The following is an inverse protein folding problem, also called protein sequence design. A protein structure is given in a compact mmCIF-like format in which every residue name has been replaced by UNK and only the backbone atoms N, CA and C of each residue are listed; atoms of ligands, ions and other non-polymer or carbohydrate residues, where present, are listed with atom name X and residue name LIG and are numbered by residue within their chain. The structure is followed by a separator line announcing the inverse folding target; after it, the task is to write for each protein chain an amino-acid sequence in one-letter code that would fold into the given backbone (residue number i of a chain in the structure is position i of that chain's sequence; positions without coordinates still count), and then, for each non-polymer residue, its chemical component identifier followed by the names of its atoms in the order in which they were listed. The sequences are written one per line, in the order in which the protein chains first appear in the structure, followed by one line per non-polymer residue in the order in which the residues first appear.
data_IF_502178485824
#
_entry.id   IF_502178485824
#
_cell.length_a   1.000
_cell.length_b   1.000
_cell.length_c   1.000
_cell.angle_alpha   90.00
_cell.angle_beta   90.00
_cell.angle_gamma   90.00
#
_symmetry.space_group_name_H-M   'P 1'
#
loop_
_entity.id
_entity.type
_entity.pdbx_description
1 polymer ?
#
# COMPACT_ATOMS: atom_id res chain seq x y z
N UNK A 1 -5.71 -0.42 6.21
CA UNK A 1 -5.84 1.05 6.35
C UNK A 1 -6.43 1.67 5.58
N UNK A 2 -5.73 2.08 4.68
CA UNK A 2 -6.51 3.08 3.28
C UNK A 2 -8.08 2.50 2.62
N UNK A 3 -8.38 1.28 2.83
CA UNK A 3 -9.79 0.41 2.51
C UNK A 3 -10.42 1.11 3.34
N UNK A 4 -10.49 1.88 4.38
CA UNK A 4 -11.20 2.75 5.19
C UNK A 4 -11.61 4.07 4.67
N UNK A 5 -11.02 4.42 4.01
CA UNK A 5 -10.88 5.75 3.24
C UNK A 5 -12.14 5.51 1.93
N UNK A 6 -11.88 4.26 1.48
CA UNK A 6 -12.66 3.58 0.42
C UNK A 6 -14.20 3.48 0.60
N UNK A 7 -14.46 3.26 2.44
CA UNK A 7 -15.59 2.51 2.71
C UNK A 7 -16.57 4.47 2.97
N UNK A 8 -15.78 5.35 3.48
CA UNK A 8 -15.95 6.73 4.11
C UNK A 8 -16.54 7.31 2.63
N UNK A 9 -15.76 7.72 1.72
CA UNK A 9 -15.66 8.12 0.62
C UNK A 9 -16.34 7.68 -0.10
N UNK A 10 -16.91 6.57 -0.34
CA UNK A 10 -17.76 5.87 -1.03
C UNK A 10 -19.18 5.94 -0.37
N UNK A 11 -19.41 5.91 0.68
CA UNK A 11 -20.60 6.84 1.33
C UNK A 11 -20.79 7.65 1.36
N UNK A 12 -20.31 8.69 1.59
CA UNK A 12 -20.26 10.12 1.48
C UNK A 12 -20.63 10.70 -0.02
N UNK A 13 -19.67 9.92 -1.38
CA UNK A 13 -20.40 10.13 -2.56
C UNK A 13 -21.53 9.93 -2.77
N UNK A 14 -22.28 8.90 -2.43
CA UNK A 14 -23.20 8.08 -2.92
C UNK A 14 -23.99 8.72 -2.11
N UNK A 15 -24.17 9.70 -0.63
CA UNK A 15 -24.83 10.81 -0.64
C UNK A 15 -25.01 11.94 -0.63
N UNK A 16 -24.25 12.11 -2.03
CA UNK A 16 -23.91 13.71 -2.67
C UNK A 16 -23.13 14.65 -1.29
N UNK A 17 -22.68 14.15 -0.46
CA UNK A 17 -21.23 14.87 0.29
C UNK A 17 -20.04 15.24 -0.03
N UNK A 18 -20.40 15.55 -1.45
CA UNK A 18 -18.71 15.45 -2.48
C UNK A 18 -17.89 16.59 -1.08
N UNK A 19 -18.44 17.85 -0.67
CA UNK A 19 -17.27 18.51 -0.21
C UNK A 19 -16.38 17.09 1.35
N UNK A 20 -16.94 16.42 1.91
CA UNK A 20 -16.62 15.77 2.87
C UNK A 20 -15.49 14.52 2.59
N UNK A 21 -15.37 14.07 1.31
CA UNK A 21 -14.60 13.61 0.58
C UNK A 21 -12.65 13.81 0.95
N UNK A 22 -12.72 15.07 0.78
CA UNK A 22 -11.66 16.20 1.02
C UNK A 22 -11.45 15.82 2.01
N UNK A 23 -11.95 16.08 3.11
CA UNK A 23 -11.98 15.84 4.85
C UNK A 23 -11.68 14.53 5.09
N UNK A 24 -12.18 13.91 4.55
CA UNK A 24 -11.85 11.97 4.81
C UNK A 24 -10.56 11.41 4.77
N UNK A 25 -10.17 12.21 3.12
CA UNK A 25 -8.81 12.11 2.67
C UNK A 25 -7.52 12.64 3.42
N UNK A 26 -7.88 14.21 4.41
CA UNK A 26 -6.99 14.55 5.34
C UNK A 26 -7.10 13.58 6.43
N UNK A 27 -8.39 13.32 7.00
CA UNK A 27 -8.49 12.69 8.37
C UNK A 27 -7.25 11.50 8.72
N UNK A 28 -7.75 10.32 7.26
CA UNK A 28 -6.61 9.15 6.95
C UNK A 28 -5.71 9.53 6.85
N UNK A 29 -4.71 10.46 5.93
CA UNK A 29 -3.63 11.02 6.42
C UNK A 29 -3.03 11.45 7.64
N UNK A 30 -3.65 12.13 8.60
CA UNK A 30 -3.50 12.55 9.70
C UNK A 30 -3.51 11.08 10.78
N UNK A 31 -4.59 10.33 10.88
CA UNK A 31 -4.49 8.71 11.64
C UNK A 31 -3.02 7.76 10.98
N UNK A 32 -3.35 7.69 9.34
CA UNK A 32 -1.86 6.87 8.90
C UNK A 32 -0.15 7.33 9.32
N UNK A 33 -0.24 9.03 8.91
CA UNK A 33 1.18 9.36 9.22
C UNK A 33 1.45 9.03 10.72
N UNK A 34 0.29 9.39 11.53
CA UNK A 34 0.81 9.05 13.21
C UNK A 34 1.14 7.47 12.96
N UNK A 35 0.17 6.77 12.62
CA UNK A 35 0.84 5.23 13.30
C UNK A 35 1.80 4.44 12.17
N UNK A 36 2.32 5.62 10.88
CA UNK A 36 3.45 4.86 10.71
C UNK A 36 4.52 5.73 11.07
N UNK A 37 4.50 6.40 11.89
CA UNK A 37 5.75 7.36 12.67
C UNK A 37 5.69 6.10 14.23
N UNK A 38 4.82 5.75 14.83
CA UNK A 38 4.38 4.83 15.71
C UNK A 38 5.15 3.15 15.56
N UNK A 39 5.13 2.74 14.04
CA UNK A 39 5.45 1.62 13.17
C UNK A 39 7.13 1.80 13.01
N UNK A 40 7.95 3.38 13.04
CA UNK A 40 8.89 3.19 12.79
C UNK A 40 9.69 2.51 13.53
N UNK A 41 9.60 2.45 14.07
CA UNK A 41 10.70 1.72 15.92
C UNK A 41 10.99 0.29 15.25
N UNK A 42 9.73 -0.41 14.43
CA UNK A 42 9.99 -1.52 14.47
C UNK A 42 10.91 -1.72 12.92
N UNK A 43 10.78 -1.18 11.95
CA UNK A 43 12.17 -0.48 10.97
C UNK A 43 13.07 -0.54 10.99
N UNK A 44 13.48 0.64 11.98
CA UNK A 44 15.16 0.70 12.44
C UNK A 44 15.43 -0.21 13.07
N UNK A 45 14.79 -1.03 14.32
CA UNK A 45 15.33 -1.93 14.76
C UNK A 45 15.36 -3.20 14.39
N UNK A 46 14.86 -3.65 12.97
CA UNK A 46 14.69 -5.21 12.77
C UNK A 46 16.15 -5.70 12.90
N UNK A 47 17.38 -5.22 12.43
CA UNK A 47 17.96 -6.27 12.39
C UNK A 47 18.52 -6.93 14.04
N UNK A 48 18.42 -5.68 15.32
CA UNK A 48 18.22 -6.56 16.66
C UNK A 48 17.40 -7.02 16.93
N UNK A 49 16.33 -6.89 16.51
CA UNK A 49 14.67 -7.87 16.56
C UNK A 49 15.36 -9.10 16.08
N UNK A 50 15.48 -9.42 14.79
CA UNK A 50 15.47 -10.73 14.34
C UNK A 50 16.90 -11.10 14.83
N UNK A 51 17.91 -10.62 15.33
CA UNK A 51 19.18 -11.01 16.17
C UNK A 51 18.30 -11.51 17.42
N UNK A 52 17.47 -11.24 17.80
CA UNK A 52 17.17 -11.62 19.52
C UNK A 52 16.39 -12.80 18.87
N UNK A 53 15.53 -13.01 18.05
CA UNK A 53 15.52 -13.96 17.42
C UNK A 53 15.62 -15.10 16.94
N UNK A 54 16.94 -15.21 17.05
CA UNK A 54 18.28 -16.05 16.67
C UNK A 54 18.08 -16.47 15.02
N UNK A 55 17.97 -15.46 14.26
CA UNK A 55 18.02 -15.51 12.65
C UNK A 55 19.96 -15.51 12.31
N UNK A 56 19.82 -15.93 11.33
CA UNK A 56 21.40 -15.61 10.99
C UNK A 56 21.73 -14.87 10.51
N UNK A 57 22.82 -14.26 10.90
CA UNK A 57 23.86 -13.15 10.46
C UNK A 57 23.65 -12.62 9.36
N UNK A 58 23.86 -13.53 8.21
CA UNK A 58 23.64 -12.42 7.42
C UNK A 58 22.55 -12.48 6.81
N UNK A 59 21.34 -12.96 7.08
CA UNK A 59 19.74 -12.60 7.05
C UNK A 59 19.72 -11.60 7.46
N UNK A 60 19.78 -11.30 9.03
CA UNK A 60 19.94 -10.13 9.89
C UNK A 60 20.19 -8.84 9.27
N UNK A 61 22.03 -8.82 8.53
CA UNK A 61 22.09 -7.68 8.15
C UNK A 61 21.18 -7.31 6.84
N UNK A 62 21.07 -8.65 6.23
CA UNK A 62 20.10 -7.98 4.47
C UNK A 62 18.83 -7.49 5.07
N UNK A 63 17.98 -7.62 6.12
CA UNK A 63 17.04 -7.45 6.88
C UNK A 63 16.97 -6.32 7.12
N UNK A 64 17.71 -6.02 8.20
CA UNK A 64 18.35 -4.39 8.31
C UNK A 64 18.48 -3.75 7.44
N UNK A 65 19.03 -3.89 6.36
CA UNK A 65 19.39 -2.80 4.98
C UNK A 65 18.11 -2.70 4.87
N UNK A 66 17.63 -3.95 4.20
CA UNK A 66 16.38 -3.58 3.13
C UNK A 66 15.54 -2.57 4.30
N UNK A 67 15.23 -2.79 5.61
CA UNK A 67 14.28 -1.98 6.16
C UNK A 67 14.00 -0.70 6.16
N UNK A 68 15.16 -0.14 6.48
CA UNK A 68 15.98 1.13 6.15
C UNK A 68 14.99 1.89 5.16
N UNK A 69 14.95 1.01 3.39
CA UNK A 69 14.97 1.67 2.32
C UNK A 69 13.32 1.33 2.35
N UNK A 70 12.61 0.24 3.39
CA UNK A 70 11.54 0.10 3.66
C UNK A 70 10.80 1.52 3.81
N UNK A 71 11.44 2.36 4.52
CA UNK A 71 10.89 3.17 5.39
C UNK A 71 10.60 4.51 4.06
N UNK A 72 11.01 4.55 3.37
CA UNK A 72 10.34 5.89 2.14
C UNK A 72 9.22 4.88 1.20
N UNK A 73 9.32 3.95 1.26
CA UNK A 73 8.15 2.62 0.96
C UNK A 73 6.97 3.17 1.38
N UNK A 74 7.43 3.00 2.85
CA UNK A 74 5.79 3.29 4.12
C UNK A 74 4.96 4.15 3.61
N UNK A 75 5.43 5.72 3.52
CA UNK A 75 5.64 6.82 3.16
C UNK A 75 4.91 6.88 2.32
N UNK A 76 5.68 6.90 1.10
CA UNK A 76 5.30 6.37 0.07
C UNK A 76 3.41 6.26 -0.31
N UNK A 77 3.77 4.66 0.03
CA UNK A 77 2.14 3.77 -0.32
C UNK A 77 0.88 4.70 0.46
N UNK A 78 1.38 5.54 1.80
CA UNK A 78 0.51 5.75 2.88
C UNK A 78 -0.32 6.93 1.66
N UNK A 79 0.10 8.00 0.92
CA UNK A 79 -0.34 9.09 0.16
C UNK A 79 -0.84 8.71 -0.64
N UNK A 80 0.03 7.58 -1.83
CA UNK A 80 -0.77 6.73 -3.06
C UNK A 80 -1.81 6.07 -2.90
N UNK A 81 -1.97 5.31 -1.32
CA UNK A 81 -2.96 4.46 -1.15
C UNK A 81 -4.13 5.33 -1.26
N UNK A 82 -4.05 6.27 -0.71
CA UNK A 82 -5.50 6.97 0.22
C UNK A 82 -5.64 8.10 -0.92
N UNK A 83 -5.14 8.45 -1.68
CA UNK A 83 -4.95 9.45 -3.12
C UNK A 83 -5.80 8.03 -4.09
N UNK A 84 -5.54 6.99 -4.07
CA UNK A 84 -6.55 6.04 -4.64
C UNK A 84 -7.77 5.60 -4.82
N UNK A 85 -7.93 5.42 -3.05
CA UNK A 85 -9.18 5.15 -2.21
C UNK A 85 -10.11 6.44 -2.76
N UNK A 86 -9.70 7.78 -2.66
CA UNK A 86 -10.13 9.16 -2.97
C UNK A 86 -10.76 8.72 -4.61
N UNK A 87 -10.30 8.71 -5.17
CA UNK A 87 -9.85 8.87 -6.77
C UNK A 87 -10.85 7.72 -6.88
N UNK A 88 -10.48 6.23 -6.87
CA UNK A 88 -11.90 5.41 -7.34
C UNK A 88 -13.17 5.41 -6.44
N UNK A 89 -13.10 6.23 -5.56
CA UNK A 89 -14.62 6.64 -5.04
C UNK A 89 -15.50 7.68 -5.96
N UNK A 90 -14.62 8.40 -6.50
CA UNK A 90 -15.02 9.12 -7.30
C UNK A 90 -15.50 8.82 -8.68
N UNK A 91 -14.63 7.30 -9.15
CA UNK A 91 -14.84 6.42 -10.38
C UNK A 91 -13.53 7.23 -11.40
N UNK A 92 -12.90 7.96 -11.04
CA UNK A 92 -11.38 8.71 -11.64
C UNK A 92 -10.36 7.41 -11.87
N UNK A 93 -10.73 6.28 -12.11
CA UNK A 93 -9.66 5.16 -12.34
C UNK A 93 -8.67 5.55 -13.52
N UNK A 94 -9.05 6.19 -14.61
CA UNK A 94 -8.11 6.10 -15.72
C UNK A 94 -6.99 6.90 -15.33
N UNK A 95 -7.35 7.83 -14.41
CA UNK A 95 -5.42 8.51 -13.66
C UNK A 95 -4.99 7.29 -13.09
N UNK A 96 -5.12 7.18 -12.45
CA UNK A 96 -4.95 5.79 -11.51
C UNK A 96 -4.21 4.76 -12.60
N UNK A 97 -4.84 4.24 -13.62
CA UNK A 97 -4.54 3.23 -14.32
C UNK A 97 -2.71 3.86 -15.25
N UNK A 98 -3.51 5.38 -16.11
CA UNK A 98 -2.08 5.44 -16.38
C UNK A 98 -0.71 5.54 -15.88
N UNK A 99 -1.10 5.96 -14.22
CA UNK A 99 -0.12 6.34 -13.40
C UNK A 99 0.75 5.26 -12.89
N UNK A 100 -0.12 3.90 -12.84
CA UNK A 100 0.43 2.67 -13.11
C UNK A 100 0.95 2.38 -13.69
N UNK A 101 0.74 2.57 -14.85
CA UNK A 101 1.44 1.61 -16.52
C UNK A 101 2.49 2.26 -16.23
N UNK A 102 2.81 3.80 -16.25
CA UNK A 102 3.84 4.77 -16.39
C UNK A 102 4.99 4.40 -15.24
N UNK A 103 4.24 3.93 -14.02
CA UNK A 103 5.16 3.56 -12.89
C UNK A 103 5.62 2.41 -13.21
N UNK A 104 5.40 1.31 -13.36
CA UNK A 104 5.84 -0.13 -14.30
C UNK A 104 6.48 -0.02 -14.98
N UNK A 105 6.49 0.67 -16.29
CA UNK A 105 7.68 1.30 -17.32
C UNK A 105 8.68 1.42 -16.70
N UNK A 106 8.86 2.44 -15.34
CA UNK A 106 9.81 3.07 -15.28
C UNK A 106 10.76 2.33 -14.50
N UNK A 107 9.79 1.57 -13.35
CA UNK A 107 10.38 0.21 -12.49
C UNK A 107 11.27 -0.54 -13.20
N UNK A 108 10.72 -0.99 -14.93
CA UNK A 108 11.43 -2.06 -15.17
C UNK A 108 12.34 -1.47 -15.88
N UNK A 109 12.31 -0.01 -16.38
CA UNK A 109 13.98 0.30 -17.00
C UNK A 109 14.85 0.58 -15.54
N UNK A 110 14.14 1.54 -15.00
CA UNK A 110 15.28 1.52 -14.15
C UNK A 110 16.15 -0.14 -13.23
N UNK A 111 15.01 -0.57 -13.03
CA UNK A 111 15.72 -1.88 -12.37
C UNK A 111 16.65 -2.44 -13.41
N UNK A 112 16.33 -2.78 -14.89
CA UNK A 112 17.43 -2.90 -15.90
C UNK A 112 18.71 -2.26 -15.48
N UNK A 113 18.30 -0.93 -15.63
CA UNK A 113 19.28 0.32 -15.57
C UNK A 113 20.38 0.11 -14.40
N UNK A 114 20.17 0.50 -12.93
CA UNK A 114 20.35 -0.05 -12.13
C UNK A 114 20.97 -0.86 -11.21
N UNK A 115 20.62 -2.47 -11.57
CA UNK A 115 20.73 -3.56 -11.30
C UNK A 115 21.85 -4.16 -12.32
N UNK A 116 21.42 -4.57 -13.59
CA UNK A 116 22.18 -5.07 -14.60
C UNK A 116 22.90 -4.07 -15.32
N UNK A 117 23.18 -3.08 -15.61
CA UNK A 117 23.91 -1.86 -16.69
C UNK A 117 25.19 -1.38 -15.32
N UNK A 118 24.36 -0.74 -14.15
CA UNK A 118 25.58 -0.30 -13.33
C UNK A 118 26.00 -1.18 -12.12
N UNK A 119 25.12 -1.97 -12.55
CA UNK A 119 25.69 -3.41 -11.03
C UNK A 119 25.82 -2.92 -9.28
N UNK A 120 24.75 -1.70 -9.07
CA UNK A 120 24.46 -1.56 -7.89
C UNK A 120 23.85 -2.47 -6.99
N UNK A 121 23.30 -3.62 -7.31
CA UNK A 121 22.79 -4.55 -6.83
C UNK A 121 21.35 -4.50 -6.03
N UNK A 122 21.65 -4.76 -4.49
CA UNK A 122 20.63 -4.34 -3.85
C UNK A 122 19.98 -2.82 -3.47
N UNK A 123 20.92 -2.07 -3.81
CA UNK A 123 20.73 -0.73 -3.42
C UNK A 123 19.97 -0.18 -5.01
N UNK A 124 20.76 -0.34 -6.33
CA UNK A 124 19.85 -0.65 -7.24
C UNK A 124 18.77 -0.78 -7.25
N UNK A 125 18.38 -2.40 -6.82
CA UNK A 125 16.78 -2.52 -7.06
C UNK A 125 15.82 -2.05 -6.18
N UNK A 126 16.12 -1.53 -4.59
CA UNK A 126 15.49 -0.62 -3.68
C UNK A 126 15.32 0.73 -4.52
N UNK A 127 16.39 1.21 -4.90
CA UNK A 127 16.30 2.83 -5.90
C UNK A 127 15.43 2.87 -6.99
N UNK A 128 15.65 1.77 -7.56
CA UNK A 128 14.27 1.49 -8.82
C UNK A 128 12.84 1.54 -8.36
N UNK A 129 12.64 0.55 -6.91
CA UNK A 129 11.47 0.48 -6.14
C UNK A 129 10.62 1.80 -5.79
N UNK A 130 11.95 2.62 -4.76
CA UNK A 130 11.11 3.72 -4.21
C UNK A 130 10.87 4.83 -5.58
N UNK A 131 11.54 4.86 -6.33
CA UNK A 131 11.22 5.81 -7.03
C UNK A 131 9.98 5.64 -8.23
N UNK A 132 9.82 4.31 -8.57
CA UNK A 132 8.61 3.62 -9.09
C UNK A 132 7.41 3.97 -8.26
N UNK A 133 7.46 3.39 -7.17
CA UNK A 133 6.22 4.67 -5.75
C UNK A 133 6.03 5.92 -5.88
N UNK A 134 6.97 6.68 -6.22
CA UNK A 134 6.69 8.05 -5.70
C UNK A 134 5.90 8.52 -7.27
N UNK A 135 6.25 7.92 -8.14
CA UNK A 135 5.19 8.34 -9.45
C UNK A 135 3.74 8.76 -9.32
N UNK A 136 3.29 7.37 -8.69
CA UNK A 136 1.57 7.54 -8.12
C UNK A 136 1.41 8.46 -7.61
N UNK A 137 2.12 8.16 -6.45
CA UNK A 137 2.03 9.51 -5.35
C UNK A 137 2.05 11.31 -5.87
N UNK A 138 3.07 11.57 -6.29
CA UNK A 138 2.93 12.54 -7.15
C UNK A 138 2.13 13.28 -8.36
N UNK A 139 1.81 12.17 -9.06
CA UNK A 139 0.88 12.36 -9.90
C UNK A 139 -0.19 12.05 -9.58
N UNK A 140 -1.02 11.58 -8.56
CA UNK A 140 -2.31 11.34 -8.22
C UNK A 140 -2.71 12.82 -6.81
N UNK A 141 -1.34 12.92 -6.32
CA UNK A 141 -1.45 14.15 -5.22
C UNK A 141 -1.61 15.54 -5.97
N UNK A 142 -0.97 16.14 -7.33
CA UNK A 142 -1.14 16.73 -8.13
C UNK A 142 -2.51 16.56 -8.88
N UNK A 143 -2.64 15.49 -9.13
CA UNK A 143 -4.55 15.55 -9.53
C UNK A 143 -5.25 16.27 -8.61
N UNK A 144 -5.25 15.66 -7.56
CA UNK A 144 -6.10 15.97 -6.54
C UNK A 144 -5.96 17.78 -6.61
N UNK A 145 -5.08 18.22 -6.24
CA UNK A 145 -4.66 19.56 -5.80
C UNK A 145 -4.93 20.54 -6.63
N UNK A 146 -4.17 20.06 -7.75
CA UNK A 146 -4.23 21.00 -9.12
C UNK A 146 -5.12 20.86 -9.89
N UNK A 147 -6.66 20.74 -8.87
CA UNK A 147 -8.07 20.74 -9.94
C UNK A 147 -8.30 19.34 -11.21
N UNK A 148 -8.01 18.46 -10.71
CA UNK A 148 -8.56 16.86 -11.57
C UNK A 148 -9.78 16.93 -10.14
N UNK A 149 -10.03 17.17 -9.25
CA UNK A 149 -11.08 17.17 -8.04
C UNK A 149 -12.08 18.43 -7.35
N UNK A 150 -12.10 19.41 -8.06
CA UNK A 150 -12.82 20.61 -7.92
C UNK A 150 -13.60 20.57 -6.75
N UNK A 151 -14.55 19.79 -7.43
CA UNK A 151 -15.70 19.25 -6.18
C UNK A 151 -15.58 18.80 -4.60
N UNK A 152 -14.96 17.74 -4.71
CA UNK A 152 -14.42 16.74 -3.31
C UNK A 152 -12.80 16.91 -2.77
N UNK A 153 -12.43 18.28 -3.33
CA UNK A 153 -11.39 18.74 -2.70
C UNK A 153 -11.43 20.31 -2.82
N UNK A 154 -11.32 21.03 -1.66
CA UNK A 154 -11.42 22.19 -1.51
C UNK A 154 -10.13 22.95 -0.94
N UNK A 155 -9.03 22.12 -0.53
CA UNK A 155 -7.70 22.26 0.15
C UNK A 155 -7.96 21.71 1.47
N UNK A 156 -6.79 22.65 2.01
CA UNK A 156 -6.89 21.75 3.88
C UNK A 156 -7.90 22.75 4.53
N UNK A 157 -8.36 21.51 5.29
CA UNK A 157 -9.30 21.84 6.46
C UNK A 157 -9.19 21.53 7.98
N UNK A 158 -9.30 22.72 8.73
CA UNK A 158 -9.62 22.33 9.94
C UNK A 158 -10.23 21.03 10.49
N UNK A 159 -11.58 20.96 10.02
CA UNK A 159 -12.21 19.76 10.35
C UNK A 159 -11.77 18.24 9.70
N UNK A 160 -10.42 18.07 9.32
CA UNK A 160 -9.78 17.18 9.25
C UNK A 160 -9.25 16.37 10.71
N UNK A 161 -8.96 18.03 11.20
CA UNK A 161 -8.64 17.40 12.63
C UNK A 161 -9.74 16.62 14.07
N UNK A 162 -11.11 17.08 13.62
CA UNK A 162 -12.47 16.64 14.20
C UNK A 162 -12.49 15.39 13.73
N UNK A 163 -12.98 14.70 14.78
CA UNK A 163 -13.93 13.28 14.58
C UNK A 163 -13.31 12.38 13.90
N UNK A 164 -12.07 12.07 14.32
CA UNK A 164 -10.97 11.13 13.92
C UNK A 164 -11.28 9.36 14.31
N UNK A 165 -12.14 9.52 15.38
CA UNK A 165 -12.52 8.11 16.40
C UNK A 165 -13.09 7.01 15.14
N UNK A 166 -13.73 7.50 14.27
CA UNK A 166 -14.46 6.86 13.41
C UNK A 166 -13.89 5.99 12.57
N UNK A 167 -12.64 7.12 12.00
CA UNK A 167 -11.30 6.74 10.61
C UNK A 167 -10.56 5.59 11.41
N UNK A 168 -10.11 6.07 12.82
CA UNK A 168 -9.44 5.10 13.44
C UNK A 168 -9.38 3.37 13.86
N UNK A 169 -11.14 3.65 14.09
CA UNK A 169 -12.17 2.22 14.49
C UNK A 169 -11.95 1.76 13.08
N UNK A 170 -12.34 2.25 12.30
CA UNK A 170 -12.10 1.56 10.55
C UNK A 170 -11.11 1.16 10.09
N UNK A 171 -10.52 1.70 10.30
CA UNK A 171 -8.57 1.58 10.04
C UNK A 171 -8.17 0.51 10.46
N UNK A 172 -8.56 0.80 11.93
CA UNK A 172 -7.93 -0.72 13.25
C UNK A 172 -8.70 -2.29 12.13
N UNK A 173 -9.58 -2.12 12.06
CA UNK A 173 -10.81 -3.26 11.70
C UNK A 173 -10.36 -3.89 10.51
N UNK A 174 -10.61 -2.77 9.30
CA UNK A 174 -9.37 -3.00 7.85
C UNK A 174 -8.35 -3.77 8.30
N UNK A 175 -7.06 -3.27 9.03
CA UNK A 175 -5.84 -3.58 9.18
C UNK A 175 -5.64 -4.92 10.05
N UNK A 176 -6.32 -5.20 11.11
CA UNK A 176 -6.24 -6.40 11.78
C UNK A 176 -6.69 -7.98 10.61
N UNK A 177 -7.94 -7.33 9.88
CA UNK A 177 -8.23 -8.09 8.70
C UNK A 177 -7.16 -8.51 7.99
N UNK A 178 -6.31 -7.49 7.15
CA UNK A 178 -5.26 -7.98 6.05
C UNK A 178 -4.23 -8.28 6.98
N UNK A 179 -3.86 -8.08 7.93
CA UNK A 179 -2.88 -8.75 8.96
C UNK A 179 -3.12 -10.28 9.40
N UNK A 180 -4.22 -10.66 9.61
CA UNK A 180 -4.70 -12.14 9.97
C UNK A 180 -4.64 -12.67 8.75
N UNK A 181 -4.93 -12.36 7.52
CA UNK A 181 -4.67 -12.93 5.55
C UNK A 181 -3.52 -12.57 5.97
N UNK A 182 -2.24 -11.74 6.17
CA UNK A 182 -1.15 -11.97 5.67
C UNK A 182 0.32 -13.25 6.66
N UNK A 183 -0.75 -12.91 7.89
CA UNK A 183 0.10 -14.02 8.93
C UNK A 183 -0.36 -15.35 8.80
N UNK A 184 -1.82 -15.69 8.39
CA UNK A 184 -2.55 -16.63 7.83
C UNK A 184 -1.38 -17.36 6.83
N UNK A 185 -0.64 -16.78 6.24
CA UNK A 185 -0.16 -17.36 4.56
C UNK A 185 1.41 -17.80 5.30
N UNK A 186 1.74 -16.47 5.97
CA UNK A 186 3.16 -16.92 7.13
C UNK A 186 3.39 -17.85 7.82
N UNK A 187 2.25 -18.16 8.34
CA UNK A 187 2.40 -19.60 9.17
C UNK A 187 2.07 -20.73 8.58
N UNK A 188 1.68 -20.60 7.43
CA UNK A 188 1.07 -22.32 6.69
C UNK A 188 2.29 -22.33 6.07
N UNK A 189 3.66 -21.11 5.39
CA UNK A 189 4.66 -20.93 5.00
C UNK A 189 5.50 -21.95 5.80
N UNK A 190 5.73 -21.60 7.24
CA UNK A 190 6.22 -21.91 8.40
C UNK A 190 6.04 -23.52 8.58
N UNK A 191 4.50 -23.39 9.04
CA UNK A 191 4.31 -25.33 8.88
C UNK A 191 4.90 -25.82 7.79
N UNK A 192 4.59 -25.66 6.65
CA UNK A 192 5.02 -26.37 5.38
C UNK A 192 6.53 -26.40 5.42
N UNK A 193 6.72 -25.49 5.80
CA UNK A 193 8.98 -25.64 5.69
C UNK A 193 8.94 -26.64 6.89
N UNK A 194 7.95 -27.41 7.89
CA UNK A 194 8.82 -28.45 9.10
C UNK A 194 8.14 -29.44 8.32
N UNK A 195 7.74 -30.31 6.76
CA UNK A 195 7.47 -31.10 5.92
C UNK A 195 8.53 -32.11 5.89
N UNK A 196 8.52 -33.24 6.00
CA UNK A 196 9.65 -34.16 5.43
C UNK A 196 10.34 -33.62 4.17
N UNK A 197 9.33 -33.16 3.02
CA UNK A 197 10.26 -32.76 1.78
C UNK A 197 9.62 -31.02 1.88
N UNK A 198 10.03 -30.76 2.73
CA UNK A 198 9.79 -28.96 3.01
C UNK A 198 9.97 -28.03 1.86
N UNK A 199 11.12 -28.33 1.33
CA UNK A 199 11.36 -27.82 -0.17
C UNK A 199 10.43 -27.42 -1.35
N UNK A 200 10.20 -28.96 -1.88
CA UNK A 200 8.96 -29.19 -2.66
C UNK A 200 7.78 -28.96 -2.18
N UNK A 201 7.24 -29.15 -0.65
CA UNK A 201 6.25 -28.49 -0.47
C UNK A 201 6.06 -26.94 -0.44
N UNK A 202 7.45 -26.27 0.13
CA UNK A 202 6.90 -24.53 0.29
C UNK A 202 7.04 -24.23 -1.33
N UNK A 203 7.53 -24.52 -2.20
CA UNK A 203 7.68 -24.42 -3.29
C UNK A 203 6.25 -24.60 -4.14
N UNK A 204 5.51 -25.91 -3.90
CA UNK A 204 4.45 -26.38 -4.48
C UNK A 204 3.11 -24.70 -3.50
N UNK A 205 3.29 -24.90 -2.32
CA UNK A 205 2.92 -24.17 -1.45
C UNK A 205 2.58 -22.78 -2.29
N UNK A 206 4.02 -22.20 -2.53
CA UNK A 206 4.09 -20.88 -3.10
C UNK A 206 3.53 -20.34 -4.63
N UNK A 207 3.05 -21.55 -5.33
CA UNK A 207 2.71 -21.81 -6.63
C UNK A 207 1.05 -21.23 -6.46
N UNK A 208 0.92 -22.32 -5.15
CA UNK A 208 -0.82 -22.16 -4.76
C UNK A 208 -0.68 -20.27 -4.51
N UNK A 209 -0.30 -19.86 -3.71
CA UNK A 209 -0.07 -18.91 -3.31
C UNK A 209 -0.42 -17.53 -4.12
N UNK A 210 0.83 -17.99 -5.43
CA UNK A 210 0.54 -16.65 -6.37
C UNK A 210 -0.20 -16.98 -7.45
N UNK A 211 -0.51 -18.31 -7.75
CA UNK A 211 -2.70 -18.57 -8.62
C UNK A 211 -3.54 -17.59 -7.57
N UNK A 212 -3.53 -17.95 -6.30
CA UNK A 212 -4.78 -17.31 -5.89
C UNK A 212 -4.47 -15.81 -5.62
N UNK A 213 -3.51 -15.59 -5.59
CA UNK A 213 -3.08 -13.61 -5.51
C UNK A 213 -3.58 -13.52 -7.32
N UNK A 214 -3.70 -13.81 -8.16
CA UNK A 214 -3.73 -13.43 -8.86
C UNK A 214 -5.08 -13.50 -10.06
N UNK A 215 -6.07 -14.43 -9.21
CA UNK A 215 -7.61 -14.71 -9.29
C UNK A 215 -7.94 -13.54 -8.57
N UNK A 216 -7.06 -12.92 -7.15
CA UNK A 216 -7.79 -12.45 -6.30
C UNK A 216 -7.93 -10.96 -6.88
N UNK A 217 -6.68 -10.53 -7.66
CA UNK A 217 -6.53 -9.01 -8.91
C UNK A 217 -7.74 -8.94 -9.68
N UNK A 218 -8.27 -10.08 -10.35
CA UNK A 218 -9.54 -9.78 -10.72
C UNK A 218 -10.71 -9.67 -10.42
N UNK A 219 -11.22 -10.54 -9.38
CA UNK A 219 -12.23 -9.92 -8.10
C UNK A 219 -11.82 -8.89 -7.68
N UNK A 220 -10.94 -8.04 -6.98
CA UNK A 220 -10.80 -6.67 -6.85
C UNK A 220 -11.33 -5.79 -7.90
N UNK A 221 -10.71 -5.94 -9.16
CA UNK A 221 -11.31 -5.21 -10.60
C UNK A 221 -12.48 -5.16 -10.39
N UNK A 222 -13.31 -6.07 -10.49
CA UNK A 222 -14.62 -6.49 -10.60
C UNK A 222 -15.13 -5.91 -9.63
N UNK A 223 -14.73 -6.03 -8.40
CA UNK A 223 -15.51 -5.17 -7.27
C UNK A 223 -15.29 -3.73 -7.41
N UNK A 224 -14.15 -2.75 -7.89
CA UNK A 224 -14.26 -2.05 -7.86
C UNK A 224 -14.93 -1.18 -9.05
N UNK A 225 -15.21 -2.28 -10.02
CA UNK A 225 -15.95 -1.46 -11.62
C UNK A 225 -17.96 -2.01 -11.32
N UNK A 226 -17.71 -2.61 -10.74
CA UNK A 226 -19.68 -3.24 -9.95
C UNK A 226 -19.59 -1.72 -9.50
N UNK A 227 -18.93 -1.55 -8.17
CA UNK A 227 -19.10 0.51 -7.76
C UNK A 227 -19.89 1.16 -9.02
N UNK A 228 -19.39 0.98 -10.07
CA UNK A 228 -19.81 2.45 -11.31
C UNK A 228 -21.25 2.02 -11.50
N UNK A 229 -21.86 1.24 -11.40
CA UNK A 229 -23.64 0.71 -11.60
C UNK A 229 -24.48 0.97 -10.93
N UNK A 230 -23.80 1.29 -9.95
CA UNK A 230 -24.67 1.90 -8.74
C UNK A 230 -25.21 3.50 -8.50
N UNK A 231 -23.46 3.92 -8.87
CA UNK A 231 -23.47 6.07 -8.86
C UNK A 231 -24.19 5.77 -10.12
N UNK A 232 -24.78 5.50 -10.92
CA UNK A 232 -25.83 6.19 -12.41
C UNK A 232 -27.03 6.26 -11.81
#
# INVERSE_FOLDING_TARGET
MATALETLCGQAYGAKQYHMLGIYLQRSWIVLFATAILLLPLFIFTAPIMRALGQDPNIVAVAGDISYWFIAVLFAFLVSFTCQMFLQSQSKNMIIAYLAAASLAIHLFLSWLLTVNFKFGLAGAMTSTILAYWIPNLGQLMFVMCGGCKETWKGFSILAFNDLWPVIKLSLSSSTMLCLELWYNTILVLLTGNLKNAEVSVDALAICLNINGWEMMISLGFLAAARYIYCL
#
